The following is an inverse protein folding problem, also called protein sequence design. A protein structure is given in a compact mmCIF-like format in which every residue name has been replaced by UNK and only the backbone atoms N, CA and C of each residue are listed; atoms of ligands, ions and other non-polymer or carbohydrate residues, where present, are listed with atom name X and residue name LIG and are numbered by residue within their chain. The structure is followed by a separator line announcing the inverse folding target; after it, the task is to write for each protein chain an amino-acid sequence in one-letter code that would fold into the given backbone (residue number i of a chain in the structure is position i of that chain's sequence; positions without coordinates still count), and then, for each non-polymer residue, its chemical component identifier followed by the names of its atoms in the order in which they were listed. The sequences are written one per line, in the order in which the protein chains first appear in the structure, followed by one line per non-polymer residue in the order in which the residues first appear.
data_IF_742603871935
#
_entry.id   IF_742603871935
#
_cell.length_a   1.000
_cell.length_b   1.000
_cell.length_c   1.000
_cell.angle_alpha   90.00
_cell.angle_beta   90.00
_cell.angle_gamma   90.00
#
_symmetry.space_group_name_H-M   'P 1'
#
loop_
_entity.id
_entity.type
_entity.pdbx_description
1 polymer ?
#
# COMPACT_ATOMS: atom_id res chain seq x y z
N UNK A 1 -12.49 -34.74 11.07
CA UNK A 1 -11.45 -34.36 10.00
C UNK A 1 -11.62 -33.01 10.21
N UNK A 2 -11.22 -31.72 11.04
CA UNK A 2 -11.96 -30.39 11.12
C UNK A 2 -10.62 -29.56 10.07
N UNK A 3 -11.34 -29.04 9.05
CA UNK A 3 -10.90 -27.81 8.68
C UNK A 3 -10.81 -27.06 9.24
N UNK A 4 -9.28 -26.84 10.04
CA UNK A 4 -8.75 -25.97 10.96
C UNK A 4 -8.32 -24.78 9.85
N UNK A 5 -9.16 -23.77 10.12
CA UNK A 5 -9.14 -22.67 9.37
C UNK A 5 -7.16 -21.77 9.76
N UNK A 6 -6.59 -21.84 8.45
CA UNK A 6 -5.59 -22.39 8.75
C UNK A 6 -5.20 -20.10 8.83
N UNK A 7 -4.46 -19.72 9.95
CA UNK A 7 -4.77 -18.12 9.84
C UNK A 7 -4.22 -17.87 8.91
N UNK A 8 -5.15 -16.61 8.14
CA UNK A 8 -4.78 -16.66 6.86
C UNK A 8 -3.28 -16.35 6.35
N UNK A 9 -2.68 -15.85 6.96
CA UNK A 9 -0.91 -15.45 6.98
C UNK A 9 -0.19 -16.72 6.76
N UNK A 10 -0.61 -17.78 7.46
CA UNK A 10 -0.12 -19.43 7.04
C UNK A 10 0.25 -19.32 5.66
N UNK A 11 -0.89 -19.01 4.77
CA UNK A 11 -1.48 -19.46 3.27
C UNK A 11 -0.06 -18.63 2.26
N UNK A 12 -0.66 -17.57 2.88
CA UNK A 12 -0.04 -16.35 1.84
C UNK A 12 1.98 -16.21 1.81
N UNK A 13 2.20 -16.81 3.26
CA UNK A 13 3.49 -17.17 3.77
C UNK A 13 4.06 -18.43 2.96
N UNK A 14 3.33 -19.66 2.77
CA UNK A 14 3.45 -20.56 2.09
C UNK A 14 3.20 -20.52 0.08
N UNK A 15 2.34 -19.58 -0.09
CA UNK A 15 2.34 -18.87 -1.41
C UNK A 15 3.84 -18.81 -1.91
N UNK A 16 4.01 -16.99 -1.28
CA UNK A 16 4.86 -16.84 -1.48
C UNK A 16 6.42 -17.38 -1.33
N UNK A 17 7.00 -18.45 -0.54
CA UNK A 17 7.90 -19.44 -0.54
C UNK A 17 7.84 -20.10 -1.53
N UNK A 18 6.72 -20.65 -1.99
CA UNK A 18 6.62 -21.52 -3.12
C UNK A 18 7.31 -20.79 -4.43
N UNK A 19 6.41 -19.21 -4.58
CA UNK A 19 6.67 -18.28 -5.78
C UNK A 19 7.68 -18.12 -6.77
N UNK A 20 8.49 -18.19 -5.89
CA UNK A 20 10.32 -18.42 -6.22
C UNK A 20 10.78 -16.49 -6.84
N UNK A 21 9.68 -16.44 -7.49
CA UNK A 21 9.68 -15.11 -8.14
C UNK A 21 9.67 -13.74 -7.12
N UNK A 22 8.62 -13.47 -5.95
CA UNK A 22 7.98 -12.56 -5.22
C UNK A 22 9.23 -12.52 -3.79
N UNK A 23 10.55 -11.65 -3.94
CA UNK A 23 11.56 -11.04 -3.04
C UNK A 23 10.66 -10.37 -1.61
N UNK A 24 10.62 -10.80 -0.81
CA UNK A 24 9.84 -10.17 0.54
C UNK A 24 11.16 -9.62 1.52
N UNK A 25 10.80 -7.95 1.47
CA UNK A 25 11.32 -7.14 1.89
C UNK A 25 10.96 -6.68 3.32
N UNK A 26 11.56 -6.59 4.50
CA UNK A 26 11.13 -6.78 6.09
C UNK A 26 11.45 -5.04 5.98
N UNK A 27 10.92 -4.42 6.69
CA UNK A 27 10.76 -2.84 7.92
C UNK A 27 11.10 -3.32 9.18
N UNK A 28 11.55 -2.08 9.74
CA UNK A 28 11.76 -2.40 11.35
C UNK A 28 10.36 -2.20 11.63
N UNK A 29 9.74 -2.26 12.77
CA UNK A 29 8.41 -2.43 13.76
C UNK A 29 8.20 -0.85 13.98
N UNK A 30 7.06 -0.28 13.47
CA UNK A 30 6.85 1.26 13.71
C UNK A 30 7.48 2.09 12.76
N UNK A 31 8.02 1.75 11.63
CA UNK A 31 8.38 2.38 10.27
C UNK A 31 7.71 2.30 9.74
N UNK A 32 6.31 3.36 9.60
CA UNK A 32 5.32 3.82 8.42
C UNK A 32 5.77 4.64 7.40
N UNK A 33 7.13 5.03 7.63
CA UNK A 33 7.62 6.44 6.97
C UNK A 33 8.74 5.36 5.63
N UNK A 34 8.92 4.01 6.48
CA UNK A 34 9.88 3.05 4.95
C UNK A 34 8.66 2.46 4.15
N UNK A 35 7.49 2.44 4.64
CA UNK A 35 6.08 1.87 4.18
C UNK A 35 5.84 2.49 2.59
N UNK A 36 6.22 2.35 1.11
CA UNK A 36 5.94 3.19 0.32
C UNK A 36 4.04 3.22 0.01
N UNK A 37 3.89 2.23 0.15
CA UNK A 37 2.28 1.82 0.22
C UNK A 37 0.95 3.06 0.71
N UNK A 38 2.07 3.10 2.35
CA UNK A 38 1.29 4.05 3.14
C UNK A 38 1.47 5.62 2.95
N UNK A 39 2.82 6.33 2.32
CA UNK A 39 2.77 7.51 1.66
C UNK A 39 1.98 7.80 0.73
N UNK A 40 1.81 6.92 -0.46
CA UNK A 40 0.93 7.03 -1.31
C UNK A 40 -0.59 7.00 -1.36
N UNK A 41 -0.87 6.22 -0.27
CA UNK A 41 -2.29 6.54 0.53
C UNK A 41 -2.55 7.49 1.27
N UNK A 42 -1.54 8.11 2.27
CA UNK A 42 -1.84 9.48 3.07
C UNK A 42 -1.83 10.13 2.00
N UNK A 43 -0.98 10.30 0.79
CA UNK A 43 -1.12 11.74 0.34
C UNK A 43 -2.43 11.60 -0.94
N UNK A 44 -2.88 10.26 -0.87
CA UNK A 44 -4.14 10.59 -1.95
C UNK A 44 -5.23 10.78 -1.12
N UNK A 45 -5.58 10.34 0.11
CA UNK A 45 -6.41 10.09 1.16
C UNK A 45 -6.20 11.82 1.07
N UNK A 46 -5.62 12.81 1.76
CA UNK A 46 -5.55 13.94 1.76
C UNK A 46 -5.74 14.81 0.78
N UNK A 47 -5.34 14.32 -0.96
CA UNK A 47 -5.86 15.49 -1.54
C UNK A 47 -7.35 15.31 -2.15
N UNK A 48 -7.96 13.61 -1.77
CA UNK A 48 -8.95 13.61 -2.53
C UNK A 48 -10.07 13.21 -1.49
N UNK A 49 -9.96 12.68 -0.26
CA UNK A 49 -11.03 12.33 0.45
C UNK A 49 -11.19 13.17 1.73
N UNK A 50 -10.18 14.44 1.96
CA UNK A 50 -9.77 14.68 2.98
C UNK A 50 -11.03 15.55 3.70
N UNK A 51 -12.01 15.46 4.70
CA UNK A 51 -12.91 16.38 5.38
C UNK A 51 -14.03 16.44 4.16
N UNK A 52 -14.05 15.24 2.98
CA UNK A 52 -15.38 14.94 1.97
C UNK A 52 -16.35 14.17 2.57
N UNK A 53 -17.36 14.83 2.09
CA UNK A 53 -18.33 13.76 2.40
C UNK A 53 -18.84 13.11 0.97
N UNK A 54 -18.85 11.80 1.24
CA UNK A 54 -18.78 10.69 0.07
C UNK A 54 -19.88 10.20 -0.31
N UNK A 55 -20.76 11.02 -0.77
CA UNK A 55 -21.84 10.34 -1.20
C UNK A 55 -22.03 9.59 -2.36
N UNK A 56 -21.24 9.58 -3.52
CA UNK A 56 -20.84 8.50 -4.59
C UNK A 56 -19.26 7.93 -4.40
N UNK A 57 -19.26 6.75 -3.90
CA UNK A 57 -18.11 6.13 -3.79
C UNK A 57 -17.07 5.74 -5.43
N UNK A 58 -18.05 5.56 -6.32
CA UNK A 58 -17.39 5.25 -7.77
C UNK A 58 -16.86 6.47 -8.08
N UNK A 59 -17.53 7.66 -8.06
CA UNK A 59 -16.88 9.19 -8.32
C UNK A 59 -15.64 9.62 -7.26
N UNK A 60 -15.71 9.39 -5.76
CA UNK A 60 -14.66 9.19 -5.10
C UNK A 60 -12.92 8.12 -5.49
N UNK A 61 -13.72 6.97 -5.80
CA UNK A 61 -12.47 5.99 -6.84
C UNK A 61 -11.71 6.49 -7.79
N UNK A 62 -12.71 7.35 -9.26
CA UNK A 62 -12.81 7.68 -10.17
C UNK A 62 -11.27 8.86 -10.09
N UNK A 63 -11.75 10.12 -9.20
CA UNK A 63 -10.88 10.90 -8.45
C UNK A 63 -9.54 10.46 -7.73
N UNK A 64 -9.53 9.26 -6.94
CA UNK A 64 -8.70 8.74 -6.03
C UNK A 64 -7.67 8.58 -7.55
N UNK A 65 -8.40 7.72 -8.29
CA UNK A 65 -7.47 6.93 -9.31
C UNK A 65 -6.99 7.86 -10.65
N UNK A 66 -7.21 9.39 -10.47
CA UNK A 66 -7.03 10.63 -11.69
C UNK A 66 -5.55 10.90 -11.09
N UNK A 67 -5.87 11.46 -9.37
CA UNK A 67 -4.72 11.27 -8.62
C UNK A 67 -3.34 10.29 -8.51
N UNK A 68 -3.60 9.40 -8.68
CA UNK A 68 -2.72 8.52 -8.54
C UNK A 68 -1.98 8.34 -10.02
N UNK A 69 -2.76 8.31 -11.26
CA UNK A 69 -1.94 8.52 -12.67
C UNK A 69 -1.13 9.73 -13.19
N UNK A 70 -1.69 10.79 -12.23
CA UNK A 70 -1.06 12.00 -12.48
C UNK A 70 0.18 12.73 -11.37
N UNK A 71 0.31 11.73 -10.22
CA UNK A 71 1.19 12.45 -8.90
C UNK A 71 1.98 11.84 -9.19
N UNK A 72 3.50 12.43 -9.38
CA UNK A 72 4.52 11.03 -8.73
C UNK A 72 4.81 11.51 -7.70
N UNK A 73 5.49 10.66 -6.75
CA UNK A 73 5.56 10.61 -5.47
C UNK A 73 6.62 10.52 -4.83
N UNK A 74 7.52 11.02 -4.36
CA UNK A 74 8.80 11.28 -3.61
C UNK A 74 9.10 10.45 -2.63
N UNK A 75 9.87 9.81 -2.94
CA UNK A 75 10.43 8.68 -1.63
C UNK A 75 11.53 8.48 -1.16
N UNK A 76 12.00 8.50 -0.10
CA UNK A 76 13.15 8.14 0.29
C UNK A 76 13.19 6.75 1.42
N UNK A 77 14.24 6.11 0.89
CA UNK A 77 14.22 4.65 1.65
C UNK A 77 15.70 4.39 2.09
N UNK A 78 15.79 4.60 3.54
CA UNK A 78 16.80 4.13 4.54
C UNK A 78 18.04 5.88 3.74
N UNK A 79 17.43 6.56 4.14
CA UNK A 79 18.39 7.84 3.91
C UNK A 79 18.79 8.18 2.07
N UNK A 80 18.42 7.17 1.02
CA UNK A 80 18.67 7.55 -0.02
C UNK A 80 17.30 7.85 -0.88
N UNK A 81 17.01 9.21 -1.23
CA UNK A 81 16.16 9.51 -2.25
C UNK A 81 16.12 9.42 -3.67
N UNK A 82 15.08 8.82 -4.22
CA UNK A 82 15.34 8.96 -5.57
C UNK A 82 14.24 10.19 -5.91
N UNK A 83 15.40 10.95 -6.21
CA UNK A 83 14.98 12.97 -6.99
C UNK A 83 15.31 13.12 -8.08
N UNK A 84 14.49 13.48 -9.47
CA UNK A 84 14.81 14.34 -9.82
C UNK A 84 15.37 15.78 -9.53
#
# INVERSE_FOLDING_TARGET
MEDRILASGSVIQEFIKKDKNIATVYFSRYSPEENLQEHVWKNGRSAVTHNAFIKNIDAATDAFTEYLNATKFQYSLLGFSAGL
#
